data_IF_044950124552
#
_entry.id   IF_044950124552
#
_cell.length_a   1.000
_cell.length_b   1.000
_cell.length_c   1.000
_cell.angle_alpha   90.00
_cell.angle_beta   90.00
_cell.angle_gamma   90.00
#
_symmetry.space_group_name_H-M   'P 1'
#
loop_
_entity.id
_entity.type
_entity.pdbx_description
1 polymer ?
#
# COMPACT_ATOMS: atom_id res chain seq x y z
N UNK A 1 -9.59 5.48 27.43
CA UNK A 1 -9.14 5.83 26.63
C UNK A 1 -8.39 5.19 25.73
N UNK A 2 -8.90 4.78 24.83
CA UNK A 2 -8.32 3.89 23.72
C UNK A 2 -7.77 4.80 23.19
N UNK A 3 -6.30 5.04 23.17
CA UNK A 3 -5.02 4.81 22.18
C UNK A 3 -4.92 4.29 21.08
N UNK A 4 -5.23 3.63 20.16
CA UNK A 4 -4.93 3.18 19.20
C UNK A 4 -3.11 3.18 19.31
N UNK A 5 -2.38 2.07 19.11
CA UNK A 5 -1.13 2.38 18.39
C UNK A 5 -0.51 3.01 17.62
N UNK A 6 -1.68 3.39 16.96
CA UNK A 6 -1.33 4.43 15.99
C UNK A 6 -1.06 6.10 16.00
N UNK A 7 -0.08 6.16 17.14
CA UNK A 7 0.12 7.73 17.28
C UNK A 7 0.41 8.33 16.24
N UNK A 8 0.47 7.67 14.64
CA UNK A 8 0.88 8.26 13.42
C UNK A 8 0.04 8.62 12.43
N UNK A 9 -1.34 8.45 12.07
CA UNK A 9 -1.95 9.06 11.35
C UNK A 9 -2.85 9.88 11.70
N UNK A 10 -3.07 10.19 13.00
CA UNK A 10 -3.97 11.53 13.48
C UNK A 10 -2.43 12.39 13.03
N UNK A 11 -2.87 14.01 12.74
CA UNK A 11 -2.00 15.07 13.10
C UNK A 11 -1.17 15.07 14.15
N UNK A 12 -0.15 15.86 13.48
CA UNK A 12 0.40 16.08 15.39
C UNK A 12 0.70 17.57 15.28
N UNK A 13 0.11 18.38 16.55
CA UNK A 13 -0.62 17.82 17.68
C UNK A 13 -2.11 17.25 17.05
N UNK A 14 -2.53 16.24 17.79
CA UNK A 14 -4.03 15.96 17.35
C UNK A 14 -4.71 16.51 17.13
N UNK A 15 -5.88 17.06 16.68
CA UNK A 15 -6.96 17.72 16.43
C UNK A 15 -8.09 17.98 18.03
N UNK A 16 -7.78 19.23 17.75
CA UNK A 16 -8.65 19.34 19.30
C UNK A 16 -10.14 19.09 19.54
N UNK A 17 -10.87 19.42 18.12
CA UNK A 17 -12.28 19.42 18.40
C UNK A 17 -12.60 18.66 16.57
N UNK A 18 -13.47 18.86 16.74
CA UNK A 18 -14.22 18.03 14.88
C UNK A 18 -13.71 18.93 13.77
N UNK A 19 -13.89 20.39 13.80
CA UNK A 19 -13.33 21.37 12.90
C UNK A 19 -12.03 21.22 12.20
N UNK A 20 -11.45 20.72 13.32
CA UNK A 20 -9.78 20.58 13.07
C UNK A 20 -9.31 18.80 12.45
N UNK A 21 -10.50 18.17 12.14
CA UNK A 21 -10.56 17.13 11.08
C UNK A 21 -10.39 17.60 9.87
N UNK A 22 -9.28 16.46 8.81
CA UNK A 22 -9.46 16.55 7.51
C UNK A 22 -10.65 16.41 6.53
N UNK A 23 -11.37 17.40 5.92
CA UNK A 23 -12.46 17.50 5.41
C UNK A 23 -12.25 16.63 4.37
N UNK A 24 -12.66 14.84 4.20
CA UNK A 24 -12.60 13.82 3.33
C UNK A 24 -13.72 13.35 3.15
N UNK A 25 -13.58 13.00 1.31
CA UNK A 25 -14.47 12.74 0.30
C UNK A 25 -14.01 11.43 0.17
N UNK A 26 -14.99 10.27 0.06
CA UNK A 26 -14.76 8.73 0.19
C UNK A 26 -15.40 7.86 -0.96
N UNK A 27 -15.01 8.05 -2.11
CA UNK A 27 -15.80 6.72 -3.14
C UNK A 27 -15.06 5.37 -3.03
N UNK A 28 -16.29 4.41 -2.21
CA UNK A 28 -15.80 3.19 -2.09
C UNK A 28 -16.34 2.47 -2.87
N UNK A 29 -16.17 1.94 -3.98
CA UNK A 29 -17.05 1.07 -5.55
C UNK A 29 -16.10 -0.14 -5.72
N UNK A 30 -16.46 -1.12 -4.54
CA UNK A 30 -16.10 -2.24 -4.79
C UNK A 30 -16.54 -2.83 -6.62
N UNK A 31 -16.86 -2.92 -6.99
CA UNK A 31 -17.47 -3.08 -8.13
C UNK A 31 -16.08 -2.34 -9.38
N UNK A 32 -15.23 -1.74 -8.98
CA UNK A 32 -14.04 -1.16 -9.85
C UNK A 32 -13.73 -3.00 -10.21
N UNK A 33 -13.11 -3.34 -11.41
CA UNK A 33 -12.87 -4.55 -11.91
C UNK A 33 -11.44 -4.65 -11.60
N UNK A 34 -11.87 -6.65 -11.22
CA UNK A 34 -10.53 -7.30 -10.41
C UNK A 34 -9.11 -7.00 -11.47
N UNK A 35 -7.88 -6.17 -10.73
CA UNK A 35 -6.71 -5.73 -10.99
C UNK A 35 -5.88 -6.82 -11.24
N UNK A 36 -6.41 -8.09 -10.43
CA UNK A 36 -5.59 -9.76 -10.70
C UNK A 36 -6.19 -10.14 -12.02
N UNK A 37 -7.36 -10.24 -12.45
CA UNK A 37 -8.18 -10.63 -13.44
C UNK A 37 -7.89 -10.38 -14.50
N UNK A 38 -7.41 -8.60 -14.21
CA UNK A 38 -7.06 -7.42 -15.77
C UNK A 38 -5.67 -8.10 -16.16
N UNK A 39 -4.90 -7.38 -14.98
CA UNK A 39 -3.00 -8.03 -14.99
C UNK A 39 -2.50 -9.46 -15.81
N UNK A 40 -2.94 -10.46 -14.56
CA UNK A 40 -2.43 -11.64 -14.75
C UNK A 40 -2.94 -12.48 -15.07
N UNK A 41 -4.45 -12.63 -15.07
CA UNK A 41 -5.05 -13.69 -15.42
C UNK A 41 -5.33 -13.33 -17.08
N UNK A 42 -5.34 -12.10 -17.33
CA UNK A 42 -5.38 -11.08 -18.31
C UNK A 42 -6.86 -11.70 -19.46
N UNK A 43 -8.02 -12.04 -18.03
CA UNK A 43 -9.62 -12.34 -18.48
C UNK A 43 -10.23 -11.34 -18.32
N UNK A 44 -10.00 -10.43 -17.11
CA UNK A 44 -11.19 -9.08 -16.78
C UNK A 44 -11.09 -8.07 -17.62
N UNK A 45 -12.16 -7.18 -17.68
CA UNK A 45 -12.09 -6.06 -17.83
C UNK A 45 -11.01 -4.58 -17.33
N UNK A 46 -10.51 -3.91 -18.29
CA UNK A 46 -10.05 -2.77 -17.99
C UNK A 46 -10.08 -1.82 -16.25
N UNK A 47 -9.88 -2.10 -15.40
CA UNK A 47 -10.21 -0.83 -14.38
C UNK A 47 -10.66 0.10 -14.76
N UNK A 48 -9.38 1.16 -15.50
CA UNK A 48 -9.40 2.35 -15.79
C UNK A 48 -10.53 3.04 -16.29
N UNK A 49 -11.50 2.49 -16.66
CA UNK A 49 -13.29 4.01 -16.96
C UNK A 49 -13.15 3.86 -15.91
N UNK A 50 -13.58 2.88 -14.56
CA UNK A 50 -13.93 2.94 -13.48
C UNK A 50 -13.32 3.67 -12.58
N UNK A 51 -12.11 3.83 -12.41
CA UNK A 51 -11.23 4.64 -11.77
C UNK A 51 -10.90 6.01 -11.67
N UNK A 52 -10.92 6.30 -13.71
CA UNK A 52 -11.23 7.12 -14.48
C UNK A 52 -12.34 8.13 -13.56
N UNK A 53 -14.05 7.37 -13.98
CA UNK A 53 -14.86 8.03 -13.24
C UNK A 53 -14.65 8.36 -11.79
N UNK A 54 -14.19 7.76 -11.06
CA UNK A 54 -14.64 7.45 -9.98
C UNK A 54 -13.85 9.20 -9.92
N UNK A 55 -12.50 8.99 -9.78
CA UNK A 55 -11.31 9.98 -10.06
C UNK A 55 -12.05 11.31 -9.98
N UNK A 56 -12.90 11.65 -11.35
CA UNK A 56 -13.37 12.40 -11.85
C UNK A 56 -14.25 13.26 -10.74
N UNK A 57 -15.08 11.93 -10.26
CA UNK A 57 -16.08 12.25 -9.55
C UNK A 57 -15.81 12.49 -7.96
N UNK A 58 -14.52 12.86 -7.63
CA UNK A 58 -14.05 13.25 -6.32
C UNK A 58 -13.64 14.86 -6.45
N UNK A 59 -13.23 14.71 -7.93
CA UNK A 59 -12.92 15.67 -7.92
C UNK A 59 -14.22 17.22 -7.95
N UNK A 60 -15.03 16.66 -8.84
CA UNK A 60 -15.95 17.61 -9.25
C UNK A 60 -17.03 17.76 -7.80
N UNK A 61 -16.67 16.78 -6.80
CA UNK A 61 -16.98 16.78 -5.51
C UNK A 61 -16.56 18.28 -4.99
N UNK A 62 -15.14 18.76 -5.34
CA UNK A 62 -14.57 19.23 -5.03
C UNK A 62 -13.17 18.74 -3.91
N UNK A 63 -12.20 17.70 -3.75
CA UNK A 63 -11.45 17.35 -3.27
C UNK A 63 -10.21 18.31 -4.53
N UNK A 64 -9.39 18.49 -3.43
CA UNK A 64 -8.25 19.14 -4.17
C UNK A 64 -7.07 18.47 -4.39
N UNK A 65 -7.00 16.85 -3.96
CA UNK A 65 -5.95 16.15 -3.83
C UNK A 65 -6.61 14.97 -3.90
N UNK A 66 -5.91 13.93 -4.55
CA UNK A 66 -6.67 12.27 -4.93
C UNK A 66 -5.50 11.11 -4.02
N UNK A 67 -6.25 10.32 -3.60
CA UNK A 67 -5.63 9.38 -3.26
C UNK A 67 -5.93 8.39 -3.72
N UNK A 68 -5.21 6.94 -3.84
CA UNK A 68 -5.60 5.45 -4.37
C UNK A 68 -5.21 4.78 -3.11
N UNK A 69 -5.84 3.83 -2.35
CA UNK A 69 -5.63 3.12 -1.42
C UNK A 69 -5.20 1.79 -1.53
N UNK A 70 -4.76 1.50 -2.75
CA UNK A 70 -4.58 0.08 -3.53
C UNK A 70 -3.30 0.03 -3.91
N UNK A 71 -2.43 -0.66 -3.44
CA UNK A 71 -1.11 -0.66 -4.08
C UNK A 71 -1.28 -1.95 -5.45
N UNK A 72 -2.00 -2.17 -6.12
CA UNK A 72 -1.91 -3.16 -7.48
C UNK A 72 -2.86 -1.99 -8.03
N UNK A 73 -3.95 -1.33 -7.89
CA UNK A 73 -4.41 -0.06 -8.40
C UNK A 73 -3.10 1.25 -9.25
N UNK A 74 -2.43 1.19 -8.69
CA UNK A 74 -0.90 2.23 -8.82
C UNK A 74 -0.39 1.92 -10.15
N UNK A 75 -0.64 0.71 -10.71
CA UNK A 75 -0.14 0.21 -12.19
C UNK A 75 -1.06 1.13 -13.33
N UNK A 76 -2.13 1.92 -12.68
CA UNK A 76 -3.36 2.90 -13.81
C UNK A 76 -3.30 4.12 -13.24
N UNK A 77 -2.09 4.26 -12.59
CA UNK A 77 -2.10 5.82 -11.71
C UNK A 77 -1.92 6.92 -12.44
N UNK A 78 -0.65 6.50 -13.96
CA UNK A 78 -0.66 7.53 -14.78
C UNK A 78 -1.98 7.91 -15.68
N UNK A 79 -2.74 7.31 -16.64
CA UNK A 79 -4.13 6.93 -16.61
C UNK A 79 -5.06 7.65 -15.43
N UNK A 80 -5.29 7.57 -14.41
CA UNK A 80 -5.56 8.06 -13.69
C UNK A 80 -5.61 9.69 -13.37
N UNK A 81 -4.18 10.08 -12.99
CA UNK A 81 -3.41 10.98 -12.87
C UNK A 81 -3.90 11.99 -14.32
N UNK A 82 -4.08 11.43 -15.25
CA UNK A 82 -4.09 12.17 -16.73
C UNK A 82 -5.48 12.61 -16.74
N UNK A 83 -6.57 11.87 -16.48
CA UNK A 83 -8.03 12.43 -16.16
C UNK A 83 -8.84 13.71 -15.41
N UNK A 84 -7.90 14.07 -14.53
CA UNK A 84 -8.17 15.15 -13.59
C UNK A 84 -7.28 16.43 -13.21
N UNK A 85 -7.29 17.22 -12.70
CA UNK A 85 -6.85 18.72 -13.03
C UNK A 85 -5.90 18.43 -11.52
N UNK A 86 -6.20 18.11 -10.52
CA UNK A 86 -5.97 17.98 -9.13
C UNK A 86 -4.82 17.01 -8.35
N UNK A 87 -3.66 16.62 -7.81
CA UNK A 87 -2.68 16.50 -7.81
C UNK A 87 -3.03 14.69 -7.39
N UNK A 88 -2.98 13.40 -7.75
CA UNK A 88 -3.28 12.38 -7.82
C UNK A 88 -1.83 11.50 -7.04
N UNK A 89 -1.95 11.90 -5.44
CA UNK A 89 -0.58 11.39 -4.83
C UNK A 89 -0.06 9.82 -5.49
N UNK A 90 1.02 9.67 -5.68
CA UNK A 90 1.41 8.39 -5.80
C UNK A 90 2.12 7.70 -4.79
N UNK A 91 1.05 6.44 -4.24
CA UNK A 91 1.48 5.56 -3.20
C UNK A 91 2.77 4.78 -3.19
N UNK A 92 3.32 4.22 -4.28
CA UNK A 92 4.36 3.62 -4.67
C UNK A 92 5.51 4.69 -4.44
N UNK A 93 5.98 5.78 -5.23
CA UNK A 93 6.60 6.81 -4.84
C UNK A 93 7.10 7.16 -3.44
N UNK A 94 6.16 7.08 -2.69
CA UNK A 94 5.98 7.62 -1.86
C UNK A 94 6.24 6.43 -0.13
N UNK A 95 6.33 5.30 -0.65
CA UNK A 95 6.34 4.22 0.23
C UNK A 95 7.80 3.78 -0.34
N UNK A 96 8.62 4.23 -1.69
CA UNK A 96 9.95 3.51 -1.45
C UNK A 96 10.58 5.02 -1.28
N UNK A 97 10.13 5.99 -1.05
CA UNK A 97 10.96 7.29 -0.37
C UNK A 97 11.50 7.48 1.13
N UNK A 98 10.30 6.71 1.81
CA UNK A 98 9.63 6.40 3.22
C UNK A 98 10.97 5.35 3.53
N UNK A 99 10.76 4.07 2.94
CA UNK A 99 11.85 3.05 2.59
C UNK A 99 13.37 3.25 2.42
N UNK A 100 13.57 4.13 2.15
CA UNK A 100 15.06 4.58 1.69
C UNK A 100 15.61 5.50 2.78
N UNK A 101 14.27 6.52 3.03
CA UNK A 101 14.56 7.64 4.40
C UNK A 101 15.17 6.47 5.71
N UNK A 102 14.39 5.68 5.60
CA UNK A 102 14.14 4.28 7.03
C UNK A 102 15.04 3.68 6.86
N UNK A 103 16.11 3.47 5.89
CA UNK A 103 17.30 2.60 5.67
C UNK A 103 18.08 3.25 4.78
N UNK A 104 18.78 4.32 5.33
CA UNK A 104 19.52 5.16 4.33
C UNK A 104 20.60 4.47 3.99
N UNK A 105 21.26 3.03 4.05
CA UNK A 105 22.00 2.38 3.26
C UNK A 105 21.37 1.14 2.85
N UNK A 106 20.20 1.37 2.39
CA UNK A 106 19.34 0.58 1.32
C UNK A 106 20.07 0.08 0.49
N UNK A 107 19.58 -1.10 0.12
CA UNK A 107 20.31 -2.14 -1.10
C UNK A 107 19.75 -3.31 -0.93
N UNK A 108 18.85 -3.81 -0.41
CA UNK A 108 17.79 -4.80 -0.48
C UNK A 108 16.66 -4.28 0.58
N UNK A 109 15.69 -4.85 -0.31
CA UNK A 109 14.10 -4.36 0.28
C UNK A 109 13.41 -5.98 0.12
N UNK A 110 12.47 -5.85 1.20
CA UNK A 110 11.84 -7.15 1.13
C UNK A 110 10.32 -6.62 0.95
N UNK A 111 9.58 -7.33 0.15
CA UNK A 111 8.10 -7.07 -0.12
C UNK A 111 7.21 -7.70 0.31
N UNK A 112 6.21 -7.22 1.17
CA UNK A 112 5.29 -8.54 1.89
C UNK A 112 4.04 -7.68 0.52
N UNK A 113 3.72 -8.52 -0.29
CA UNK A 113 2.81 -8.20 -1.04
C UNK A 113 1.57 -9.27 -1.76
N UNK A 114 0.97 -8.72 -2.74
CA UNK A 114 0.45 -9.86 -3.77
C UNK A 114 1.07 -10.32 -4.77
N UNK A 115 1.07 -11.14 -5.13
CA UNK A 115 1.51 -11.78 -6.45
C UNK A 115 1.53 -11.44 -7.33
N UNK A 116 0.81 -10.38 -7.60
CA UNK A 116 0.46 -9.47 -8.90
C UNK A 116 1.66 -8.49 -8.87
N UNK A 117 1.94 -7.96 -7.76
CA UNK A 117 3.06 -6.71 -7.83
C UNK A 117 4.80 -6.99 -8.36
N UNK A 118 4.78 -8.46 -8.28
CA UNK A 118 6.22 -9.35 -8.73
C UNK A 118 5.62 -9.68 -9.74
N UNK A 119 4.54 -9.57 -10.64
CA UNK A 119 4.42 -9.96 -11.88
C UNK A 119 4.79 -8.75 -12.34
N UNK A 120 3.87 -7.61 -12.28
CA UNK A 120 3.86 -6.16 -13.32
C UNK A 120 5.45 -5.66 -12.73
N UNK A 121 6.19 -6.10 -11.80
CA UNK A 121 6.88 -5.10 -11.01
C UNK A 121 6.55 -3.89 -10.65
N UNK A 122 6.10 -3.93 -10.18
CA UNK A 122 5.35 -2.64 -9.86
C UNK A 122 6.32 -1.10 -8.98
N UNK A 123 6.81 -2.17 -8.19
CA UNK A 123 7.88 -0.91 -7.04
C UNK A 123 9.22 -1.10 -8.00
N UNK A 124 9.85 -2.06 -8.62
CA UNK A 124 11.11 -1.95 -9.01
C UNK A 124 11.72 -0.85 -9.69
N UNK A 125 10.69 0.07 -10.44
CA UNK A 125 11.39 1.41 -11.25
C UNK A 125 11.86 2.11 -10.12
N UNK A 126 10.86 2.32 -8.95
CA UNK A 126 11.13 2.61 -7.94
C UNK A 126 12.88 2.67 -6.93
N UNK A 127 13.14 1.95 -6.47
CA UNK A 127 13.97 1.34 -6.03
C UNK A 127 15.47 0.99 -7.24
N UNK A 128 14.98 1.19 -8.19
CA UNK A 128 16.35 0.56 -9.46
C UNK A 128 17.55 2.40 -9.59
N UNK A 129 16.75 2.90 -9.03
CA UNK A 129 17.62 4.41 -9.50
C UNK A 129 18.62 4.35 -7.98
N UNK A 130 17.93 4.06 -7.08
CA UNK A 130 18.92 3.84 -5.86
C UNK A 130 19.90 2.74 -5.74
N UNK A 131 19.90 1.91 -6.79
CA UNK A 131 20.59 0.68 -6.53
C UNK A 131 20.03 -0.59 -5.61
N UNK A 132 18.96 -0.05 -5.37
CA UNK A 132 17.93 -1.20 -4.27
C UNK A 132 17.18 -2.08 -5.15
N UNK A 133 17.58 -3.99 -4.63
CA UNK A 133 17.27 -4.60 -4.94
C UNK A 133 15.90 -5.33 -4.46
N UNK A 134 14.60 -5.41 -5.10
CA UNK A 134 13.59 -5.38 -4.69
C UNK A 134 13.52 -7.13 -4.31
N UNK A 135 13.13 -7.60 -3.41
CA UNK A 135 13.10 -9.12 -3.24
C UNK A 135 11.35 -9.22 -2.63
N UNK A 136 11.22 -10.57 -3.10
CA UNK A 136 9.75 -11.31 -2.39
C UNK A 136 9.78 -12.91 -1.98
N UNK A 137 9.40 -13.22 -1.02
CA UNK A 137 9.74 -14.44 -0.42
C UNK A 137 9.34 -15.52 -1.74
N UNK A 138 10.04 -16.67 -1.41
CA UNK A 138 9.89 -18.15 -2.03
C UNK A 138 8.60 -18.54 -2.32
N UNK A 139 8.27 -18.93 -3.72
CA UNK A 139 7.11 -19.55 -3.72
C UNK A 139 6.37 -20.34 -2.89
N UNK A 140 6.71 -20.68 -2.44
CA UNK A 140 5.83 -22.18 -1.00
C UNK A 140 5.08 -20.42 -0.12
N UNK A 141 6.35 -19.95 0.60
CA UNK A 141 6.11 -18.60 1.25
C UNK A 141 4.58 -17.57 0.83
N UNK A 142 5.25 -17.31 -0.28
CA UNK A 142 4.59 -16.29 -1.05
C UNK A 142 2.73 -16.71 -1.50
N UNK A 143 3.09 -18.08 -1.76
CA UNK A 143 1.60 -19.32 -1.53
C UNK A 143 0.75 -18.93 -0.41
N UNK A 144 1.19 -19.05 0.61
CA UNK A 144 0.68 -18.77 2.38
C UNK A 144 0.55 -17.42 2.61
N UNK A 145 1.10 -16.79 1.66
CA UNK A 145 0.96 -14.94 2.36
C UNK A 145 -0.32 -14.83 1.41
N UNK A 146 -0.40 -15.29 -0.24
CA UNK A 146 -1.22 -15.26 -0.57
C UNK A 146 -3.09 -15.30 0.23
N UNK A 147 -2.74 -16.77 0.33
CA UNK A 147 -3.78 -17.12 1.29
C UNK A 147 -4.25 -16.50 2.30
N UNK A 148 -3.41 -15.83 2.92
CA UNK A 148 -3.55 -14.70 4.19
C UNK A 148 -4.21 -13.56 3.78
N UNK A 149 -3.88 -13.37 2.66
CA UNK A 149 -4.50 -12.45 1.99
C UNK A 149 -5.85 -11.83 1.72
N UNK A 150 -6.23 -13.25 1.00
CA UNK A 150 -7.84 -13.62 0.58
C UNK A 150 -8.07 -13.94 1.29
N UNK A 151 -7.88 -14.13 2.68
CA UNK A 151 -8.83 -14.28 4.25
C UNK A 151 -9.06 -13.10 5.16
N UNK A 152 -8.12 -12.13 4.89
CA UNK A 152 -8.06 -11.01 5.59
C UNK A 152 -9.39 -10.63 4.20
N UNK A 153 -9.56 -10.24 3.45
CA UNK A 153 -10.13 -9.78 2.29
C UNK A 153 -11.58 -10.08 2.99
N UNK A 154 -11.71 -11.35 3.19
CA UNK A 154 -13.06 -12.16 2.91
C UNK A 154 -13.48 -12.03 4.71
N UNK A 155 -12.82 -11.10 5.51
CA UNK A 155 -13.19 -10.87 7.06
C UNK A 155 -13.21 -12.30 7.54
N UNK A 156 -12.34 -13.43 7.32
CA UNK A 156 -12.06 -14.96 7.87
C UNK A 156 -10.46 -15.09 8.03
N UNK A 157 -10.09 -14.48 9.13
CA UNK A 157 -8.42 -14.84 9.44
C UNK A 157 -8.21 -15.47 10.14
N UNK A 158 -7.49 -16.47 10.59
CA UNK A 158 -6.96 -16.81 11.66
C UNK A 158 -5.60 -16.53 12.47
N UNK A 159 -5.28 -16.63 13.51
CA UNK A 159 -3.86 -16.59 13.85
C UNK A 159 -2.71 -17.43 13.25
N UNK A 160 -3.09 -18.64 12.92
CA UNK A 160 -2.34 -19.78 12.45
C UNK A 160 -2.10 -18.83 10.65
N UNK A 161 -2.71 -18.14 9.76
CA UNK A 161 -2.86 -18.07 9.15
C UNK A 161 -1.79 -16.51 9.33
N UNK A 162 -2.08 -15.63 9.68
CA UNK A 162 -1.26 -14.47 10.43
C UNK A 162 0.27 -14.79 10.37
N UNK A 163 0.71 -15.65 10.92
CA UNK A 163 2.24 -16.56 10.91
C UNK A 163 2.70 -16.63 9.64
N UNK A 164 1.81 -16.51 8.74
CA UNK A 164 2.53 -16.26 7.07
C UNK A 164 3.24 -15.02 7.08
N UNK A 165 2.52 -14.26 7.52
CA UNK A 165 3.60 -13.01 7.49
C UNK A 165 5.12 -13.12 7.97
N UNK A 166 5.33 -13.44 9.15
CA UNK A 166 6.19 -13.90 10.25
C UNK A 166 6.98 -14.58 9.20
N UNK A 167 6.70 -15.82 8.95
CA UNK A 167 7.59 -16.78 7.49
C UNK A 167 7.97 -15.76 6.40
N UNK A 168 6.95 -15.19 5.89
CA UNK A 168 7.94 -13.96 4.82
C UNK A 168 8.43 -13.17 5.14
N UNK A 169 8.24 -12.79 6.12
CA UNK A 169 9.65 -11.93 7.04
C UNK A 169 11.21 -12.58 7.02
N UNK A 170 11.02 -13.55 7.52
CA UNK A 170 12.13 -14.57 7.75
C UNK A 170 12.65 -14.85 6.64
N UNK A 171 12.25 -15.35 5.65
CA UNK A 171 12.67 -15.59 4.24
C UNK A 171 13.33 -14.29 3.55
N UNK A 172 12.73 -13.24 3.31
CA UNK A 172 12.99 -11.93 3.05
C UNK A 172 14.56 -11.49 3.79
N UNK A 173 14.29 -11.79 5.20
CA UNK A 173 15.52 -11.69 5.84
C UNK A 173 16.76 -12.43 5.39
N UNK A 174 16.64 -13.95 5.31
CA UNK A 174 17.52 -14.82 4.93
C UNK A 174 18.26 -14.44 3.59
N UNK A 175 17.17 -13.85 2.50
CA UNK A 175 17.64 -13.09 1.30
C UNK A 175 17.92 -11.94 1.26
N UNK A 176 18.51 -11.49 2.86
CA UNK A 176 19.49 -10.16 2.91
C UNK A 176 18.83 -8.70 3.17
N UNK A 177 17.36 -9.31 3.07
CA UNK A 177 16.22 -8.10 3.03
C UNK A 177 16.40 -7.23 4.65
N UNK A 178 16.77 -5.50 4.15
CA UNK A 178 17.47 -4.78 5.25
C UNK A 178 16.17 -3.79 5.42
N UNK A 179 15.28 -4.20 5.04
CA UNK A 179 14.14 -3.45 6.02
C UNK A 179 12.58 -4.47 4.80
N UNK A 180 11.35 -4.65 5.47
CA UNK A 180 10.53 -4.77 5.00
C UNK A 180 9.61 -3.43 4.65
N UNK A 181 8.61 -3.84 3.39
CA UNK A 181 7.69 -2.61 2.66
C UNK A 181 6.46 -3.68 2.79
N UNK A 182 5.58 -3.24 3.33
CA UNK A 182 3.96 -3.82 3.38
C UNK A 182 3.21 -3.00 2.37
N UNK A 183 3.07 -3.60 1.42
CA UNK A 183 2.34 -3.40 0.05
C UNK A 183 1.22 -3.97 -0.29
N UNK A 184 0.36 -4.28 0.72
CA UNK A 184 -1.31 -4.57 0.11
C UNK A 184 -1.65 -4.27 1.60
N UNK A 185 -2.79 -3.71 1.66
CA UNK A 185 -3.59 -2.94 2.34
C UNK A 185 -4.44 -3.76 3.49
N UNK A 186 -4.55 -4.88 2.73
CA UNK A 186 -4.90 -6.04 3.61
C UNK A 186 -4.26 -6.37 4.77
N UNK A 187 -2.89 -6.54 4.42
CA UNK A 187 -1.81 -6.96 5.24
C UNK A 187 -1.20 -6.17 6.37
N UNK A 188 -1.66 -4.44 6.17
CA UNK A 188 -1.41 -3.45 6.79
C UNK A 188 -2.19 -3.51 7.97
N UNK A 189 -3.72 -4.28 8.17
CA UNK A 189 -4.33 -4.54 9.15
C UNK A 189 -4.01 -5.69 10.06
N UNK A 190 -2.46 -6.63 10.16
CA UNK A 190 -2.45 -7.70 10.69
C UNK A 190 -1.28 -7.30 11.00
N UNK A 191 -0.28 -6.07 10.18
CA UNK A 191 1.07 -5.81 10.62
C UNK A 191 1.54 -5.45 11.79
N UNK A 192 0.87 -5.14 13.42
CA UNK A 192 1.05 -5.09 14.01
C UNK A 192 1.57 -6.50 14.67
N UNK A 193 0.71 -7.32 14.20
CA UNK A 193 0.96 -8.66 14.96
C UNK A 193 2.86 -9.29 14.29
N UNK A 194 3.40 -8.34 13.02
CA UNK A 194 4.44 -9.24 12.35
C UNK A 194 5.74 -8.94 13.58
N UNK A 195 5.79 -10.62 13.78
CA UNK A 195 7.11 -10.42 14.67
C UNK A 195 8.57 -10.45 14.02
N UNK A 196 9.39 -9.39 13.65
CA UNK A 196 10.56 -9.18 13.13
C UNK A 196 11.63 -8.18 13.57
N UNK A 197 13.08 -7.85 13.48
CA UNK A 197 13.50 -7.17 13.89
C UNK A 197 13.83 -5.88 12.70
N UNK A 198 13.39 -6.92 11.61
CA UNK A 198 13.26 -5.62 10.18
C UNK A 198 12.47 -4.50 10.69
N UNK A 199 13.45 -3.56 10.37
CA UNK A 199 12.09 -2.08 9.88
C UNK A 199 11.43 -2.32 9.17
N UNK A 200 10.03 -2.27 9.68
CA UNK A 200 9.00 -1.97 8.67
C UNK A 200 8.39 -0.39 8.43
N UNK A 201 7.96 -0.19 6.51
CA UNK A 201 7.10 0.35 5.91
C UNK A 201 6.02 0.22 5.25
N UNK A 202 5.05 0.34 6.50
CA UNK A 202 3.83 0.33 6.10
C UNK A 202 2.91 1.24 4.64
N UNK A 203 2.88 0.98 3.59
CA UNK A 203 2.17 1.28 2.43
C UNK A 203 0.73 2.66 2.79
N UNK A 204 0.35 1.89 3.70
CA UNK A 204 -1.16 2.38 4.55
C UNK A 204 -0.86 3.36 5.06
N UNK A 205 0.30 3.67 5.47
CA UNK A 205 0.35 4.26 7.03
C UNK A 205 1.46 5.78 6.30
N UNK A 206 2.57 5.30 5.50
CA UNK A 206 2.64 6.49 4.66
C UNK A 206 1.63 7.12 3.53
N UNK A 207 1.14 6.69 3.25
CA UNK A 207 -0.17 6.90 2.60
C UNK A 207 -1.23 8.10 3.09
N UNK A 208 -1.47 8.02 4.55
CA UNK A 208 -1.84 8.05 5.74
C UNK A 208 -1.24 9.42 6.13
N UNK A 209 0.32 9.35 6.28
CA UNK A 209 1.00 10.65 6.59
C UNK A 209 1.14 11.74 5.35
N UNK A 210 1.13 11.09 4.12
CA UNK A 210 1.34 12.04 3.25
C UNK A 210 0.02 12.73 3.09
N UNK A 211 -1.63 12.35 3.39
CA UNK A 211 -2.50 12.94 3.57
C UNK A 211 -2.61 13.87 4.34
N UNK A 212 -2.17 13.78 5.50
CA UNK A 212 -1.90 14.61 6.55
C UNK A 212 -0.94 15.99 6.23
N UNK A 213 0.29 15.98 5.43
CA UNK A 213 0.78 16.61 5.36
C UNK A 213 0.30 17.53 4.26
N UNK A 214 -0.05 16.98 3.11
CA UNK A 214 -0.81 17.60 2.33
C UNK A 214 -1.51 18.84 2.25
N UNK A 215 -2.87 17.89 3.23
CA UNK A 215 -4.02 18.57 3.53
C UNK A 215 -3.54 19.82 4.58
N UNK A 216 -2.61 19.60 5.51
CA UNK A 216 -2.03 20.52 6.43
C UNK A 216 -0.91 22.00 6.05
N UNK A 217 -0.03 21.06 4.87
CA UNK A 217 0.40 22.00 4.43
C UNK A 217 2.27 22.06 5.05
#
# INVERSE_FOLDING_TARGET
MWSPPWGLSCPDPPPNDDADHIRMLVDSNPHVPSRIEALIDRTGESPVPCLVEMARGLERQGADFLVIPCNTAHHYHAEVAAAVDVPVLNLIELTARDANRLRPDLTRVGLLASTALQHIRLYEPWFEEPGVRVLYPGSDVQQELMELIRAVKAGRYTPGQVAACDRAAEDLRALGAQCLVVACTELSVVVERLNTDLPVCDAADVLARAVIREALG
#
